data_IF_725206242921
#
_entry.id   IF_725206242921
#
_cell.length_a   1.000
_cell.length_b   1.000
_cell.length_c   1.000
_cell.angle_alpha   90.00
_cell.angle_beta   90.00
_cell.angle_gamma   90.00
#
_symmetry.space_group_name_H-M   'P 1'
#
loop_
_entity.id
_entity.type
_entity.pdbx_description
1 polymer ?
#
# COMPACT_ATOMS: atom_id res chain seq x y z
N UNK A 1 26.28 -15.44 9.92
CA UNK A 1 25.90 -14.24 10.25
C UNK A 1 24.26 -14.08 10.17
N UNK A 2 23.91 -13.66 11.11
CA UNK A 2 22.31 -13.57 11.29
C UNK A 2 21.50 -12.29 10.41
N UNK A 3 20.76 -12.27 9.64
CA UNK A 3 20.22 -11.04 8.67
C UNK A 3 18.95 -10.16 9.92
N UNK A 4 19.64 -9.21 9.46
CA UNK A 4 18.77 -7.92 10.32
C UNK A 4 18.35 -6.90 9.62
N UNK A 5 17.11 -6.95 9.49
CA UNK A 5 16.35 -6.39 8.44
C UNK A 5 16.13 -4.68 8.80
N UNK A 6 16.24 -4.72 10.36
CA UNK A 6 15.68 -3.34 10.99
C UNK A 6 17.29 -2.18 11.17
N UNK A 7 17.58 -2.82 10.93
CA UNK A 7 19.76 -1.89 10.44
C UNK A 7 20.01 -2.00 9.25
N UNK A 8 19.61 -2.67 8.25
CA UNK A 8 19.73 -2.32 7.10
C UNK A 8 18.21 -1.27 6.14
N UNK A 9 17.14 -1.30 6.57
CA UNK A 9 16.32 -0.72 6.41
C UNK A 9 16.55 0.94 6.80
N UNK A 10 16.51 0.62 7.85
CA UNK A 10 17.14 2.07 8.83
C UNK A 10 18.15 2.83 8.25
N UNK A 11 19.50 1.91 8.11
CA UNK A 11 20.31 2.51 7.38
C UNK A 11 20.47 3.10 5.81
N UNK A 12 19.77 2.19 5.06
CA UNK A 12 19.45 2.75 3.86
C UNK A 12 18.34 3.91 3.74
N UNK A 13 16.65 3.98 4.07
CA UNK A 13 16.39 4.79 4.47
C UNK A 13 17.17 5.86 5.03
N UNK A 14 17.69 6.05 5.85
CA UNK A 14 18.61 7.04 6.51
C UNK A 14 19.06 7.84 5.23
N UNK A 15 19.94 6.92 3.80
CA UNK A 15 20.79 7.61 3.06
C UNK A 15 20.29 8.04 2.21
N UNK A 16 18.89 7.22 1.67
CA UNK A 16 17.47 8.08 0.44
C UNK A 16 17.50 9.41 1.25
N UNK A 17 17.15 9.24 2.22
CA UNK A 17 16.92 10.70 2.28
C UNK A 17 17.68 11.74 2.33
N UNK A 18 18.75 11.43 2.96
CA UNK A 18 20.14 12.29 2.67
C UNK A 18 20.25 12.75 1.59
N UNK A 19 20.10 11.71 0.75
CA UNK A 19 20.75 12.33 -0.10
C UNK A 19 19.85 12.59 -1.87
N UNK A 20 18.54 12.89 -1.11
CA UNK A 20 17.19 12.58 -1.61
C UNK A 20 17.23 12.18 -3.50
N UNK A 21 17.59 10.99 -2.67
CA UNK A 21 18.08 9.64 -4.03
C UNK A 21 16.18 9.99 -4.63
N UNK A 22 15.20 9.87 -4.85
CA UNK A 22 14.15 9.68 -5.43
C UNK A 22 13.32 10.69 -5.77
N UNK A 23 13.87 11.73 -5.48
CA UNK A 23 13.55 13.86 -5.83
C UNK A 23 13.88 13.63 -7.09
N UNK A 24 12.69 14.21 -7.95
CA UNK A 24 12.62 14.34 -9.84
C UNK A 24 12.95 15.93 -9.54
N UNK A 25 13.47 16.07 -11.11
CA UNK A 25 13.83 17.64 -11.07
C UNK A 25 12.97 18.05 -12.12
N UNK A 26 12.38 19.45 -12.22
CA UNK A 26 12.00 20.09 -13.32
C UNK A 26 12.79 20.29 -14.36
N UNK A 27 13.60 20.70 -13.94
CA UNK A 27 15.09 20.83 -15.21
C UNK A 27 15.80 19.83 -15.00
N UNK A 28 15.59 18.32 -16.23
CA UNK A 28 16.20 16.99 -16.46
C UNK A 28 16.11 17.04 -17.69
N UNK A 29 17.57 16.82 -18.42
CA UNK A 29 18.09 16.22 -19.82
C UNK A 29 17.52 14.64 -19.91
N UNK A 30 16.88 14.18 -18.66
CA UNK A 30 16.21 13.06 -18.81
C UNK A 30 15.08 13.12 -19.44
N UNK A 31 14.39 11.41 -19.89
CA UNK A 31 12.98 11.73 -20.11
C UNK A 31 12.44 11.51 -19.43
N UNK A 32 11.06 11.92 -19.07
CA UNK A 32 10.12 12.44 -18.28
C UNK A 32 9.22 11.00 -18.05
N UNK A 33 8.88 10.99 -16.45
CA UNK A 33 8.00 9.60 -16.01
C UNK A 33 7.45 9.84 -15.21
N UNK A 34 6.07 9.70 -14.98
CA UNK A 34 4.78 9.69 -14.27
C UNK A 34 4.66 8.49 -13.50
N UNK A 35 5.05 8.33 -12.68
CA UNK A 35 3.91 7.38 -12.03
C UNK A 35 3.35 7.24 -10.91
N UNK A 36 2.19 7.26 -10.98
CA UNK A 36 0.81 7.42 -9.64
C UNK A 36 0.18 6.56 -9.08
N UNK A 37 -0.07 7.03 -7.74
CA UNK A 37 -0.70 5.94 -7.18
C UNK A 37 -1.90 6.88 -6.14
N UNK A 38 -3.28 6.19 -6.49
CA UNK A 38 -4.32 6.88 -5.78
C UNK A 38 -3.59 7.02 -4.05
N UNK A 39 -3.83 8.78 -3.66
CA UNK A 39 -2.86 8.65 -2.59
C UNK A 39 -4.58 8.15 -1.52
N UNK A 40 -3.93 7.99 -0.04
CA UNK A 40 -4.71 7.55 1.11
C UNK A 40 -5.59 8.64 1.76
N UNK A 41 -6.98 8.48 1.87
CA UNK A 41 -7.67 9.08 3.27
C UNK A 41 -6.87 9.18 3.96
N UNK A 42 -6.66 10.09 5.00
CA UNK A 42 -6.12 9.89 6.44
C UNK A 42 -7.09 9.89 7.18
N UNK A 43 -7.88 8.60 6.80
CA UNK A 43 -9.19 8.80 8.01
C UNK A 43 -9.66 7.54 9.16
N UNK A 44 -8.24 6.67 9.10
CA UNK A 44 -8.38 5.68 10.36
C UNK A 44 -6.97 6.13 10.99
N UNK A 45 -6.76 5.19 12.15
CA UNK A 45 -5.33 5.04 12.96
C UNK A 45 -3.98 4.99 12.20
N UNK A 46 -4.34 4.30 11.00
CA UNK A 46 -3.18 4.07 9.80
C UNK A 46 -3.63 3.43 8.26
N UNK A 47 -2.24 2.99 7.50
CA UNK A 47 -2.63 2.57 6.76
C UNK A 47 -3.12 0.88 6.81
N UNK A 48 -3.99 0.17 6.30
CA UNK A 48 -4.52 -1.45 6.28
C UNK A 48 -3.67 -2.30 5.16
N UNK A 49 -3.63 -3.15 5.61
CA UNK A 49 -2.59 -3.86 4.55
C UNK A 49 -2.81 -4.41 2.97
N UNK A 50 -4.63 -3.72 2.41
CA UNK A 50 -4.80 -3.26 1.01
C UNK A 50 -4.01 -1.90 0.24
N UNK A 51 -3.53 -1.35 1.59
CA UNK A 51 -2.91 0.01 0.61
C UNK A 51 -1.57 -0.34 -0.07
N UNK A 52 -0.79 -1.04 0.93
CA UNK A 52 0.53 -1.72 0.20
C UNK A 52 0.94 -2.54 -0.71
N UNK A 53 -0.23 -3.37 -1.09
CA UNK A 53 -0.33 -4.12 -2.23
C UNK A 53 -0.43 -2.78 -3.68
N UNK A 54 -1.01 -2.23 -3.92
CA UNK A 54 -0.78 -0.85 -4.83
C UNK A 54 0.28 -0.22 -4.62
N UNK A 55 1.06 -0.23 -3.46
CA UNK A 55 1.95 1.01 -3.78
C UNK A 55 3.31 0.58 -4.06
N UNK A 56 3.82 -1.16 -3.99
CA UNK A 56 4.72 -1.74 -4.13
C UNK A 56 4.76 -1.85 -5.53
N UNK A 57 3.88 -2.43 -6.31
CA UNK A 57 3.74 -2.45 -7.78
C UNK A 57 4.69 -1.30 -8.36
N UNK A 58 3.78 0.16 -8.28
CA UNK A 58 4.08 1.51 -8.73
C UNK A 58 5.43 1.84 -8.23
N UNK A 59 5.94 1.31 -6.88
CA UNK A 59 7.70 1.74 -6.20
C UNK A 59 8.21 0.59 -7.24
N UNK A 60 8.27 -0.93 -7.68
CA UNK A 60 8.70 -1.45 -8.16
C UNK A 60 8.94 -1.02 -9.62
N UNK A 61 7.89 -0.66 -10.48
CA UNK A 61 7.50 0.44 -11.82
C UNK A 61 8.65 1.23 -11.70
N UNK A 62 8.58 2.38 -10.57
CA UNK A 62 8.87 3.79 -10.62
C UNK A 62 10.75 3.32 -10.66
N UNK A 63 10.98 2.59 -9.76
CA UNK A 63 12.52 2.18 -9.52
C UNK A 63 12.88 1.64 -11.07
N UNK A 64 12.28 0.74 -11.90
CA UNK A 64 12.85 -0.03 -12.60
C UNK A 64 13.07 1.30 -14.10
N UNK A 65 11.67 2.07 -13.84
CA UNK A 65 12.54 3.21 -15.14
C UNK A 65 13.43 3.99 -14.70
N UNK A 66 13.68 4.47 -13.00
CA UNK A 66 14.74 5.20 -12.98
C UNK A 66 15.86 4.28 -13.23
N UNK A 67 16.19 3.20 -13.11
CA UNK A 67 17.38 2.27 -13.86
C UNK A 67 17.62 2.20 -15.08
N UNK A 68 16.10 2.77 -15.90
CA UNK A 68 16.49 2.99 -17.56
C UNK A 68 16.70 4.48 -18.18
N UNK A 69 16.83 5.12 -16.61
CA UNK A 69 17.21 6.68 -17.22
C UNK A 69 16.62 7.76 -17.26
N UNK A 70 15.38 6.91 -16.67
CA UNK A 70 14.36 8.09 -16.75
C UNK A 70 14.30 8.99 -15.44
N UNK A 71 13.98 10.56 -15.77
CA UNK A 71 13.67 11.38 -14.54
C UNK A 71 12.24 11.24 -14.06
N UNK A 72 11.78 10.35 -13.14
CA UNK A 72 10.73 9.75 -12.17
C UNK A 72 10.03 10.65 -11.59
N UNK A 73 8.76 11.06 -11.49
CA UNK A 73 8.18 11.81 -10.49
C UNK A 73 7.23 10.70 -9.82
N UNK A 74 7.23 10.16 -8.87
CA UNK A 74 6.44 9.16 -7.99
C UNK A 74 6.00 9.88 -6.85
N UNK A 75 4.76 10.76 -6.78
CA UNK A 75 5.06 11.53 -5.06
C UNK A 75 3.96 10.52 -4.70
N UNK A 76 3.73 11.42 -3.01
CA UNK A 76 2.43 10.72 -2.56
C UNK A 76 2.14 11.82 -1.60
N UNK A 77 0.82 12.06 -1.61
CA UNK A 77 0.40 12.54 -0.66
C UNK A 77 -1.03 12.24 0.15
N UNK A 78 -2.17 12.71 0.90
CA UNK A 78 -3.47 12.55 1.76
C UNK A 78 -4.35 12.88 1.07
N UNK A 79 -5.39 12.22 0.34
CA UNK A 79 -6.18 13.00 0.08
C UNK A 79 -7.45 13.22 1.46
N UNK A 80 -7.32 14.30 1.70
CA UNK A 80 -7.74 14.70 3.33
C UNK A 80 -9.08 15.68 3.48
N UNK A 81 -9.72 16.21 2.36
CA UNK A 81 -10.96 16.65 2.44
C UNK A 81 -11.85 16.06 2.03
N UNK A 82 -13.78 16.06 2.29
CA UNK A 82 -14.67 15.01 2.33
C UNK A 82 -14.82 14.29 3.21
N UNK A 83 -16.54 13.88 3.38
CA UNK A 83 -16.60 12.70 4.35
C UNK A 83 -15.84 11.71 4.74
N UNK A 84 -15.74 11.89 6.28
CA UNK A 84 -15.22 10.90 6.65
C UNK A 84 -15.26 9.96 6.73
N UNK A 85 -15.35 8.56 5.85
CA UNK A 85 -15.79 7.49 5.70
C UNK A 85 -15.63 6.28 6.33
N UNK A 86 -14.09 6.52 7.15
CA UNK A 86 -13.57 5.43 8.08
C UNK A 86 -14.86 6.00 9.50
N UNK A 87 -15.03 6.77 9.93
CA UNK A 87 -16.43 6.94 10.89
C UNK A 87 -17.54 6.84 10.52
N UNK A 88 -17.82 6.70 9.38
CA UNK A 88 -19.22 5.71 9.00
C UNK A 88 -19.08 4.58 8.88
N UNK A 89 -17.95 3.89 8.64
CA UNK A 89 -17.48 2.48 8.64
C UNK A 89 -18.40 1.35 9.18
N UNK A 90 -18.56 1.18 10.19
CA UNK A 90 -19.69 0.45 10.93
C UNK A 90 -20.80 0.44 10.90
N UNK A 91 -21.23 1.72 10.35
CA UNK A 91 -22.71 2.25 10.24
C UNK A 91 -22.81 1.65 8.59
N UNK A 92 -21.90 1.92 7.73
CA UNK A 92 -22.07 1.38 6.31
C UNK A 92 -22.06 -0.36 6.94
N UNK A 93 -21.35 -0.62 7.41
CA UNK A 93 -21.26 -1.87 7.60
C UNK A 93 -22.42 -3.08 8.42
N UNK A 94 -23.35 -2.10 9.20
CA UNK A 94 -24.90 -2.61 9.67
C UNK A 94 -25.58 -2.29 8.59
N UNK A 95 -26.25 -1.16 8.37
CA UNK A 95 -26.76 -0.91 7.13
C UNK A 95 -26.73 -2.13 5.68
N UNK A 96 -25.89 -3.01 5.58
CA UNK A 96 -25.62 -3.81 4.74
C UNK A 96 -26.70 -4.96 5.00
N UNK A 97 -27.15 -5.20 5.98
CA UNK A 97 -28.28 -6.34 6.43
C UNK A 97 -29.74 -5.61 6.16
N UNK A 98 -29.78 -4.24 6.09
CA UNK A 98 -30.93 -3.79 5.56
C UNK A 98 -31.41 -3.98 4.08
N UNK A 99 -30.19 -3.70 3.27
CA UNK A 99 -30.59 -3.97 1.83
C UNK A 99 -30.69 -5.52 1.00
N UNK A 100 -31.69 -4.82 0.44
CA UNK A 100 -31.96 -6.09 -0.66
C UNK A 100 -30.97 -6.57 -1.79
N UNK A 101 -29.97 -6.88 -1.41
CA UNK A 101 -28.62 -7.22 -2.30
C UNK A 101 -28.18 -8.41 -2.21
N UNK A 102 -27.59 -8.73 -3.41
CA UNK A 102 -27.28 -10.31 -3.68
C UNK A 102 -25.83 -10.56 -2.10
N UNK A 103 -26.23 -11.61 -1.66
CA UNK A 103 -24.56 -11.97 -0.72
C UNK A 103 -23.27 -11.76 -1.56
N UNK A 104 -22.99 -12.14 -2.51
CA UNK A 104 -21.87 -11.57 -3.19
C UNK A 104 -21.60 -10.09 -3.16
N UNK A 105 -22.09 -9.74 -3.75
CA UNK A 105 -22.16 -8.00 -3.18
C UNK A 105 -22.10 -7.09 -2.09
N UNK A 106 -22.64 -7.71 -1.18
CA UNK A 106 -22.39 -7.77 0.39
C UNK A 106 -21.25 -8.20 0.96
N UNK A 107 -20.63 -9.28 0.74
CA UNK A 107 -19.32 -9.84 0.93
C UNK A 107 -18.56 -8.90 0.68
N UNK A 108 -18.29 -8.72 -0.98
CA UNK A 108 -17.69 -7.50 -1.35
C UNK A 108 -17.63 -6.27 -0.73
N UNK A 109 -18.82 -5.74 -0.32
CA UNK A 109 -18.52 -4.50 0.20
C UNK A 109 -18.07 -4.53 1.68
N UNK A 110 -18.28 -5.86 2.67
CA UNK A 110 -18.07 -6.30 4.01
C UNK A 110 -16.06 -6.56 3.73
N UNK A 111 -16.04 -7.01 2.63
CA UNK A 111 -14.88 -7.15 2.66
C UNK A 111 -13.48 -5.88 1.79
N UNK A 112 -14.43 -4.42 1.10
CA UNK A 112 -13.85 -3.37 0.97
C UNK A 112 -13.98 -2.39 2.41
N UNK A 113 -14.94 -2.42 3.27
CA UNK A 113 -15.44 -1.62 4.18
C UNK A 113 -14.26 -2.05 5.52
N UNK A 114 -14.34 -2.79 5.41
CA UNK A 114 -14.16 -3.93 6.41
C UNK A 114 -12.57 -3.66 6.72
N UNK A 115 -12.01 -4.00 8.02
CA UNK A 115 -10.55 -3.99 8.16
C UNK A 115 -10.06 -5.13 7.83
N UNK A 116 -9.26 -5.07 6.79
CA UNK A 116 -8.83 -6.40 6.16
C UNK A 116 -7.80 -6.86 7.52
N UNK A 117 -7.45 -7.98 8.33
CA UNK A 117 -6.97 -8.22 9.12
C UNK A 117 -6.15 -9.02 8.80
N UNK A 118 -5.14 -9.23 7.42
CA UNK A 118 -4.73 -10.28 7.13
C UNK A 118 -5.12 -11.44 7.06
N UNK A 119 -4.52 -12.59 6.43
CA UNK A 119 -4.49 -13.66 5.94
C UNK A 119 -3.23 -14.93 6.34
N UNK A 120 -3.18 -15.58 7.19
CA UNK A 120 -2.30 -17.06 7.62
C UNK A 120 -2.25 -18.03 7.05
N UNK A 121 -1.38 -17.70 6.30
CA UNK A 121 -1.62 -19.36 5.43
C UNK A 121 -0.99 -20.42 6.00
N UNK A 122 -1.21 -21.65 6.44
CA UNK A 122 -0.15 -22.56 7.24
C UNK A 122 0.44 -23.52 5.94
N UNK A 123 1.38 -23.64 5.52
CA UNK A 123 1.68 -24.69 4.81
C UNK A 123 2.68 -26.18 5.25
N UNK A 124 1.41 -27.11 5.11
CA UNK A 124 2.31 -28.42 5.65
C UNK A 124 3.44 -28.68 5.36
N UNK A 125 4.40 -29.17 6.04
CA UNK A 125 5.71 -30.32 5.37
C UNK A 125 5.05 -31.53 5.45
N UNK A 126 5.47 -32.18 3.55
CA UNK A 126 5.27 -33.15 3.61
C UNK A 126 5.99 -34.59 5.39
N UNK A 127 5.01 -35.29 5.24
CA UNK A 127 5.50 -36.42 5.75
C UNK A 127 6.01 -35.13 7.36
N UNK A 128 5.93 -34.27 7.77
CA UNK A 128 6.26 -33.90 8.92
C UNK A 128 5.12 -32.71 9.68
N UNK A 129 4.74 -32.71 11.08
CA UNK A 129 4.32 -32.40 11.99
C UNK A 129 4.09 -30.57 12.19
N UNK A 130 5.66 -30.57 11.64
CA UNK A 130 5.42 -28.76 11.62
C UNK A 130 4.84 -28.28 9.97
N UNK A 131 4.82 -26.54 10.15
CA UNK A 131 3.87 -25.92 9.06
C UNK A 131 5.14 -24.74 8.77
N UNK A 132 4.88 -23.95 7.85
CA UNK A 132 5.63 -22.43 7.88
C UNK A 132 4.65 -21.89 7.19
#
# INVERSE_FOLDING_TARGET
>A
MKYNPNEIEAKWQKYWAEHKTFAAKNDSDKPKHYVLDMFPYPSGAGLHVGHPLGYIASDVYSRYKRHQGFNVLHPMGYDSFGMRISAYAERLLQGLNDIDWSESIKESQRNWIGKSVGAMVDFRLQNSESSI
#
